data_IF_193918977092
#
_entry.id   IF_193918977092
#
_cell.length_a   1.000
_cell.length_b   1.000
_cell.length_c   1.000
_cell.angle_alpha   90.00
_cell.angle_beta   90.00
_cell.angle_gamma   90.00
#
_symmetry.space_group_name_H-M   'P 1'
#
loop_
_entity.id
_entity.type
_entity.pdbx_description
1 polymer ?
#
# COMPACT_ATOMS: atom_id res chain seq x y z
N UNK A 1 15.58 26.47 33.48
CA UNK A 1 15.10 26.06 32.73
C UNK A 1 14.81 25.53 31.49
N UNK A 2 15.27 27.08 30.91
CA UNK A 2 15.19 27.13 28.96
C UNK A 2 16.18 26.72 28.54
N UNK A 3 17.16 26.94 28.81
CA UNK A 3 18.40 26.32 28.42
C UNK A 3 18.40 24.37 28.34
N UNK A 4 17.97 24.01 29.10
CA UNK A 4 17.95 22.73 29.07
C UNK A 4 16.71 22.36 27.59
N UNK A 5 15.34 23.37 27.44
CA UNK A 5 14.84 23.06 26.38
C UNK A 5 15.56 22.92 25.21
N UNK A 6 15.76 24.45 24.68
CA UNK A 6 16.68 24.44 23.73
C UNK A 6 17.82 23.14 23.51
N UNK A 7 18.56 22.86 24.10
CA UNK A 7 19.14 21.46 24.13
C UNK A 7 18.85 20.51 23.65
N UNK A 8 17.52 20.01 24.43
CA UNK A 8 16.66 19.08 24.17
C UNK A 8 15.78 19.18 22.83
N UNK A 9 15.27 19.89 22.76
CA UNK A 9 14.41 20.17 21.70
C UNK A 9 15.01 19.55 20.23
N UNK A 10 16.39 20.09 19.84
CA UNK A 10 16.22 19.81 18.67
C UNK A 10 16.85 18.02 18.52
N UNK A 11 17.01 17.38 19.36
CA UNK A 11 17.47 16.15 19.46
C UNK A 11 15.59 15.38 19.67
N UNK A 12 15.43 15.74 20.25
CA UNK A 12 13.39 15.27 20.50
C UNK A 12 12.43 15.30 18.80
N UNK A 13 13.08 16.55 18.19
CA UNK A 13 12.59 16.65 17.00
C UNK A 13 12.87 15.56 16.33
N UNK A 14 14.00 15.37 16.13
CA UNK A 14 14.72 14.44 15.08
C UNK A 14 14.09 12.94 15.59
N UNK A 15 13.82 12.57 16.45
CA UNK A 15 13.86 11.39 17.20
C UNK A 15 12.45 10.95 17.02
N UNK A 16 11.43 12.45 17.30
CA UNK A 16 9.92 12.45 16.81
C UNK A 16 9.81 11.78 15.34
N UNK A 17 10.56 12.79 14.21
CA UNK A 17 10.95 12.55 12.79
C UNK A 17 11.15 10.76 12.56
N UNK A 18 12.05 10.36 13.00
CA UNK A 18 12.51 9.05 12.67
C UNK A 18 11.43 8.03 13.49
N UNK A 19 10.83 8.22 14.51
CA UNK A 19 9.91 7.43 14.79
C UNK A 19 8.73 7.50 14.24
N UNK A 20 8.73 8.80 13.81
CA UNK A 20 7.57 8.65 12.56
C UNK A 20 7.47 7.64 11.32
N UNK A 21 8.63 7.25 11.37
CA UNK A 21 8.55 5.91 10.16
C UNK A 21 7.92 5.22 11.53
N UNK A 22 8.60 5.22 12.25
CA UNK A 22 7.83 3.70 12.90
C UNK A 22 6.34 3.84 12.84
N UNK A 23 5.47 4.55 13.11
CA UNK A 23 4.42 4.87 13.26
C UNK A 23 3.42 5.16 12.30
N UNK A 24 4.28 5.47 11.01
CA UNK A 24 3.82 5.84 9.83
C UNK A 24 3.47 4.31 9.16
N UNK A 25 4.35 3.01 9.47
CA UNK A 25 4.55 1.70 8.92
C UNK A 25 3.42 1.02 8.94
N UNK A 26 2.83 1.24 10.37
CA UNK A 26 1.34 0.34 9.87
C UNK A 26 -0.22 1.32 9.39
N UNK A 27 0.44 2.53 9.46
CA UNK A 27 -1.01 3.84 8.71
C UNK A 27 -1.01 3.72 7.35
N UNK A 28 0.45 3.04 6.43
CA UNK A 28 0.93 2.85 4.75
C UNK A 28 0.82 2.12 4.90
N UNK A 29 -0.12 1.18 4.65
CA UNK A 29 -0.79 0.28 3.40
C UNK A 29 -1.33 1.21 1.94
N UNK A 30 -0.87 2.12 1.40
CA UNK A 30 -1.09 2.56 0.29
C UNK A 30 -0.16 1.33 -0.81
N UNK A 31 -1.45 0.78 -1.46
CA UNK A 31 -0.57 0.12 -2.39
C UNK A 31 0.70 0.41 -2.65
N UNK A 32 1.74 -0.94 -2.46
CA UNK A 32 3.15 -0.84 -2.75
C UNK A 32 3.62 -0.37 -3.92
N UNK A 33 4.62 0.59 -4.19
CA UNK A 33 5.07 0.62 -5.74
C UNK A 33 5.00 -0.36 -6.26
N UNK A 34 5.77 -2.21 -5.81
CA UNK A 34 5.44 -3.36 -6.23
C UNK A 34 4.00 -3.51 -6.43
N UNK A 35 3.35 -3.41 -6.09
CA UNK A 35 2.05 -3.71 -6.17
C UNK A 35 1.31 -2.99 -7.04
N UNK A 36 1.42 -1.48 -7.13
CA UNK A 36 1.13 -0.60 -8.41
C UNK A 36 1.70 -1.05 -9.83
N UNK A 37 3.39 -1.57 -9.83
CA UNK A 37 3.75 -1.63 -10.73
C UNK A 37 3.12 -3.24 -11.22
N UNK A 38 2.89 -3.85 -9.90
CA UNK A 38 2.39 -5.62 -11.08
C UNK A 38 1.16 -5.37 -11.32
N UNK A 39 -0.30 -4.68 -10.78
CA UNK A 39 -1.24 -3.76 -11.56
C UNK A 39 -0.97 -3.24 -13.16
N UNK A 40 0.14 -2.62 -13.07
CA UNK A 40 0.39 -1.98 -14.56
C UNK A 40 0.47 -3.12 -15.42
N UNK A 41 1.38 -3.72 -15.05
CA UNK A 41 1.90 -5.09 -15.72
C UNK A 41 1.08 -6.08 -16.39
N UNK A 42 -0.35 -6.03 -15.05
CA UNK A 42 -1.11 -7.30 -15.65
C UNK A 42 -2.81 -7.04 -15.55
N UNK A 43 -2.94 -6.01 -15.38
CA UNK A 43 -4.36 -5.52 -15.29
C UNK A 43 -4.71 -5.57 -16.87
N UNK A 44 -6.37 -5.81 -16.63
CA UNK A 44 -6.81 -5.66 -17.94
C UNK A 44 -7.23 -4.38 -18.29
N UNK A 45 -7.56 -4.11 -20.10
CA UNK A 45 -7.83 -2.70 -20.25
C UNK A 45 -9.24 -2.19 -19.65
N UNK A 46 -10.06 -2.94 -19.31
CA UNK A 46 -11.26 -2.58 -18.39
C UNK A 46 -10.86 -2.74 -16.98
N UNK A 47 -9.59 -2.75 -16.25
CA UNK A 47 -9.27 -2.16 -14.79
C UNK A 47 -8.91 -0.93 -14.96
N UNK A 48 -8.06 -0.68 -16.44
CA UNK A 48 -7.14 0.55 -16.58
C UNK A 48 -8.36 2.06 -16.89
N UNK A 49 -9.18 1.11 -17.66
CA UNK A 49 -10.65 2.10 -17.80
C UNK A 49 -11.40 2.79 -16.70
N UNK A 50 -11.14 1.58 -15.62
CA UNK A 50 -11.19 1.53 -14.16
C UNK A 50 -10.75 2.79 -13.50
N UNK A 51 -9.93 2.43 -13.54
CA UNK A 51 -8.34 3.17 -13.16
C UNK A 51 -8.91 5.17 -13.65
N UNK A 52 -9.04 5.12 -14.75
CA UNK A 52 -8.89 6.28 -14.87
C UNK A 52 -10.47 6.81 -15.09
N UNK A 53 -11.84 6.44 -15.07
CA UNK A 53 -12.68 6.80 -15.10
C UNK A 53 -13.50 6.80 -13.36
N UNK A 54 -12.89 6.17 -12.46
CA UNK A 54 -13.19 5.77 -10.91
C UNK A 54 -11.97 5.98 -10.17
N UNK A 55 -10.72 6.01 -10.42
CA UNK A 55 -9.33 6.30 -9.77
C UNK A 55 -8.51 4.50 -8.86
N UNK A 56 -7.81 4.83 -8.52
CA UNK A 56 -6.98 3.91 -7.63
C UNK A 56 -7.39 2.86 -7.18
N UNK A 57 -8.37 3.36 -6.26
CA UNK A 57 -8.81 2.67 -5.35
C UNK A 57 -9.89 1.24 -5.77
N UNK A 58 -10.75 2.03 -6.78
CA UNK A 58 -11.88 1.19 -7.01
C UNK A 58 -10.83 -0.11 -8.47
N UNK A 59 -10.01 0.36 -9.29
CA UNK A 59 -9.56 -0.48 -9.99
C UNK A 59 -8.36 -1.52 -9.35
N UNK A 60 -7.88 -0.95 -8.18
CA UNK A 60 -7.17 -2.29 -7.53
C UNK A 60 -7.87 -3.24 -6.86
N UNK A 61 -9.36 -2.65 -6.37
CA UNK A 61 -10.16 -3.67 -5.49
C UNK A 61 -10.72 -4.60 -6.37
N UNK A 62 -10.90 -4.22 -7.76
CA UNK A 62 -11.00 -5.39 -8.67
C UNK A 62 -10.40 -6.16 -9.22
N UNK A 63 -8.87 -5.41 -9.42
CA UNK A 63 -7.55 -6.26 -9.75
C UNK A 63 -7.34 -7.87 -8.38
N UNK A 64 -7.25 -6.91 -7.25
CA UNK A 64 -7.15 -8.11 -6.30
C UNK A 64 -8.31 -8.98 -6.16
N UNK A 65 -9.37 -8.87 -6.75
CA UNK A 65 -10.61 -9.63 -6.47
C UNK A 65 -10.30 -11.05 -7.94
N UNK A 66 -10.08 -10.65 -8.86
CA UNK A 66 -9.55 -11.55 -9.72
C UNK A 66 -8.40 -12.29 -9.63
N UNK A 67 -7.41 -11.98 -9.16
CA UNK A 67 -6.49 -12.39 -8.23
C UNK A 67 -6.46 -13.30 -7.56
N UNK A 68 -7.60 -12.83 -6.47
CA UNK A 68 -7.60 -14.06 -5.39
C UNK A 68 -8.08 -15.41 -5.79
N UNK A 69 -9.59 -15.14 -7.04
CA UNK A 69 -10.45 -15.91 -7.74
C UNK A 69 -9.48 -16.93 -8.34
N UNK A 70 -8.32 -16.19 -9.38
CA UNK A 70 -7.37 -17.50 -10.08
C UNK A 70 -6.58 -17.88 -8.79
N UNK A 71 -6.06 -17.66 -7.79
CA UNK A 71 -5.41 -18.39 -6.98
C UNK A 71 -6.39 -19.37 -6.29
N UNK A 72 -7.56 -18.70 -5.97
CA UNK A 72 -8.42 -20.25 -5.06
C UNK A 72 -8.80 -21.05 -6.26
N UNK A 73 -8.70 -21.13 -7.42
CA UNK A 73 -9.32 -22.19 -8.55
C UNK A 73 -7.62 -22.75 -8.53
N UNK A 74 -7.11 -22.58 -8.78
CA UNK A 74 -5.33 -23.07 -8.77
C UNK A 74 -5.66 -23.88 -7.61
N UNK A 75 -5.59 -23.59 -6.49
CA UNK A 75 -5.89 -24.27 -5.09
C UNK A 75 -6.65 -25.55 -4.75
N UNK A 76 -7.74 -25.25 -5.76
CA UNK A 76 -8.71 -26.51 -6.02
C UNK A 76 -8.42 -27.81 -6.40
N UNK A 77 -8.20 -28.65 -5.68
CA UNK A 77 -7.28 -29.94 -6.55
C UNK A 77 -8.16 -31.02 -7.66
N UNK A 78 -7.76 -31.30 -8.68
CA UNK A 78 -8.90 -32.00 -9.40
C UNK A 78 -9.28 -33.23 -8.97
N UNK A 79 -11.09 -32.85 -8.53
CA UNK A 79 -12.37 -33.70 -8.29
C UNK A 79 -11.21 -35.08 -8.76
N UNK A 80 -11.09 -35.87 -9.20
CA UNK A 80 -10.89 -37.43 -10.01
C UNK A 80 -11.28 -38.32 -9.28
#
# INVERSE_FOLDING_TARGET
MVALIVILFPPLLIAFLLVMERVEEPLRRPTGPREVAEFLSTASPGEVDTLATSGIRRAMTRWRRRRADRVQRSAEPPVV
#
